data_IF_783400146924
#
_entry.id   IF_783400146924
#
_cell.length_a   1.000
_cell.length_b   1.000
_cell.length_c   1.000
_cell.angle_alpha   90.00
_cell.angle_beta   90.00
_cell.angle_gamma   90.00
#
_symmetry.space_group_name_H-M   'P 1'
#
loop_
_entity.id
_entity.type
_entity.pdbx_description
1 polymer ?
#
# COMPACT_ATOMS: atom_id res chain seq x y z
N UNK A 1 -27.17 -26.38 4.70
CA UNK A 1 -25.48 -26.26 4.82
C UNK A 1 -25.30 -26.66 6.15
N UNK A 2 -24.82 -27.97 6.74
CA UNK A 2 -24.74 -28.18 8.07
C UNK A 2 -23.64 -27.28 8.76
N UNK A 3 -23.94 -26.01 9.84
CA UNK A 3 -23.05 -25.05 9.90
C UNK A 3 -21.64 -25.98 10.38
N UNK A 4 -20.51 -24.92 10.64
CA UNK A 4 -19.20 -25.89 10.77
C UNK A 4 -19.01 -25.25 12.18
N UNK A 5 -19.37 -26.36 13.39
CA UNK A 5 -19.22 -25.58 14.78
C UNK A 5 -17.94 -25.30 15.11
N UNK A 6 -17.97 -23.96 15.60
CA UNK A 6 -17.31 -23.00 16.38
C UNK A 6 -16.42 -24.07 16.75
N UNK A 7 -15.33 -23.85 16.54
CA UNK A 7 -13.73 -24.58 17.27
C UNK A 7 -13.58 -23.94 18.77
N UNK A 8 -14.05 -25.28 19.67
CA UNK A 8 -13.87 -24.74 21.11
C UNK A 8 -12.75 -23.70 21.21
N UNK A 9 -12.95 -22.35 21.81
CA UNK A 9 -11.72 -21.26 22.37
C UNK A 9 -10.29 -22.19 23.11
N UNK A 10 -10.86 -22.96 23.87
CA UNK A 10 -9.73 -23.09 24.63
C UNK A 10 -9.32 -24.33 24.39
N UNK A 11 -9.46 -25.09 23.10
CA UNK A 11 -8.76 -26.09 22.22
C UNK A 11 -7.94 -25.45 21.42
N UNK A 12 -8.26 -24.32 20.66
CA UNK A 12 -7.27 -23.23 20.23
C UNK A 12 -6.36 -22.95 20.86
N UNK A 13 -6.61 -22.47 22.18
CA UNK A 13 -5.51 -21.98 23.08
C UNK A 13 -4.37 -23.10 23.37
N UNK A 14 -5.13 -24.30 23.44
CA UNK A 14 -4.17 -25.41 23.79
C UNK A 14 -3.23 -25.81 22.77
N UNK A 15 -3.75 -25.82 21.41
CA UNK A 15 -3.02 -26.04 20.37
C UNK A 15 -1.96 -24.81 19.62
N UNK A 16 -2.79 -23.42 20.44
CA UNK A 16 -1.79 -22.91 19.94
C UNK A 16 -0.33 -22.64 20.91
N UNK A 17 -0.58 -23.29 22.53
CA UNK A 17 0.59 -22.82 23.51
C UNK A 17 1.11 -24.32 23.02
N UNK A 18 0.83 -25.37 22.81
CA UNK A 18 1.62 -26.52 22.45
C UNK A 18 2.67 -26.35 20.86
N UNK A 19 2.09 -25.50 20.17
CA UNK A 19 2.34 -24.91 18.79
C UNK A 19 3.71 -23.76 19.24
N UNK A 20 3.58 -23.34 20.22
CA UNK A 20 5.11 -22.31 20.51
C UNK A 20 5.81 -22.88 21.43
N UNK A 21 5.29 -23.76 22.43
CA UNK A 21 6.14 -24.52 23.14
C UNK A 21 7.09 -25.77 22.10
N UNK A 22 6.74 -26.04 21.37
CA UNK A 22 7.45 -27.12 20.26
C UNK A 22 8.36 -25.99 19.35
N UNK A 23 8.49 -24.84 19.70
CA UNK A 23 9.45 -24.00 18.51
C UNK A 23 8.58 -23.65 17.31
N UNK A 24 7.56 -23.55 17.18
CA UNK A 24 7.00 -23.06 16.14
C UNK A 24 7.06 -21.66 15.38
N UNK A 25 7.25 -20.82 16.47
CA UNK A 25 7.77 -19.46 16.01
C UNK A 25 8.71 -19.24 15.15
N UNK A 26 9.70 -20.19 15.68
CA UNK A 26 11.59 -20.24 15.14
C UNK A 26 11.36 -20.70 14.09
N UNK A 27 10.82 -21.88 14.08
CA UNK A 27 10.35 -22.53 12.74
C UNK A 27 9.95 -22.02 11.60
N UNK A 28 8.59 -21.03 11.71
CA UNK A 28 8.21 -20.49 11.29
C UNK A 28 8.78 -18.97 10.67
N UNK A 29 9.60 -18.57 11.14
CA UNK A 29 10.75 -17.39 10.80
C UNK A 29 11.79 -18.33 10.20
N UNK A 30 12.35 -19.06 10.54
CA UNK A 30 13.47 -19.75 9.77
C UNK A 30 13.30 -20.16 8.31
N UNK A 31 11.92 -20.55 8.30
CA UNK A 31 11.47 -21.25 7.28
C UNK A 31 10.97 -19.60 5.93
N UNK A 32 10.40 -18.08 6.91
CA UNK A 32 9.65 -17.73 6.21
C UNK A 32 11.60 -16.88 5.47
N UNK A 33 12.72 -17.01 6.34
CA UNK A 33 13.92 -16.23 6.15
C UNK A 33 14.18 -17.20 5.06
N UNK A 34 14.32 -18.55 4.93
CA UNK A 34 14.92 -19.35 4.10
C UNK A 34 14.12 -19.27 2.47
N UNK A 35 12.79 -18.58 2.38
CA UNK A 35 12.29 -18.23 0.79
C UNK A 35 12.26 -16.62 1.32
N UNK A 36 13.11 -16.24 1.42
CA UNK A 36 13.34 -14.87 1.89
C UNK A 36 14.59 -14.00 0.59
N UNK A 37 14.31 -13.76 -0.42
CA UNK A 37 15.10 -12.67 -1.29
C UNK A 37 15.85 -11.51 -0.81
N UNK A 38 16.78 -11.40 -0.27
CA UNK A 38 17.29 -9.80 0.15
C UNK A 38 17.84 -9.85 -0.79
N UNK A 39 17.79 -8.02 -1.52
CA UNK A 39 18.50 -6.93 -2.42
C UNK A 39 19.08 -5.90 -2.25
N UNK A 40 20.43 -6.01 -1.44
CA UNK A 40 21.05 -4.89 -0.66
C UNK A 40 21.63 -3.33 -2.27
N UNK A 41 21.19 -2.77 -2.05
CA UNK A 41 21.65 -1.60 -2.54
C UNK A 41 22.38 -0.87 -2.51
N UNK A 42 23.90 -0.67 -3.33
CA UNK A 42 25.40 -0.02 -2.83
C UNK A 42 25.18 1.23 -1.96
N UNK A 43 23.91 1.95 -2.14
CA UNK A 43 23.51 3.45 -2.02
C UNK A 43 22.14 3.64 -1.76
N UNK A 44 21.70 4.78 -1.23
CA UNK A 44 20.25 5.12 -0.90
C UNK A 44 20.21 6.15 -2.03
N UNK A 45 18.87 6.21 -2.63
CA UNK A 45 18.98 6.71 -3.87
C UNK A 45 18.18 8.17 -3.45
N UNK A 46 18.55 9.20 -2.34
CA UNK A 46 18.19 10.04 -1.74
C UNK A 46 18.25 11.25 -3.06
N UNK A 47 18.91 11.48 -4.17
CA UNK A 47 19.41 12.53 -5.33
C UNK A 47 17.64 12.70 -5.87
N UNK A 48 16.85 11.81 -5.25
CA UNK A 48 15.45 11.88 -6.25
C UNK A 48 14.71 12.99 -5.52
N UNK A 49 14.99 12.82 -4.01
CA UNK A 49 14.28 13.78 -2.83
C UNK A 49 13.69 15.05 -2.92
N UNK A 50 14.73 15.98 -3.34
CA UNK A 50 14.66 17.08 -3.53
C UNK A 50 13.68 17.70 -4.73
N UNK A 51 13.67 15.98 -5.92
CA UNK A 51 12.68 16.65 -7.34
C UNK A 51 11.43 17.51 -7.09
N UNK A 52 11.00 18.70 -7.47
CA UNK A 52 9.35 19.19 -7.37
C UNK A 52 8.68 18.33 -8.23
N UNK A 53 7.30 18.61 -8.12
CA UNK A 53 6.39 17.83 -8.40
C UNK A 53 6.52 18.08 -10.35
N UNK A 54 7.27 17.93 -10.58
CA UNK A 54 7.48 17.68 -12.26
C UNK A 54 8.14 16.28 -12.89
N UNK A 55 7.07 15.63 -13.42
CA UNK A 55 7.50 14.33 -14.28
C UNK A 55 8.87 14.36 -15.24
N UNK A 56 8.94 15.74 -16.04
CA UNK A 56 9.94 15.81 -16.72
C UNK A 56 11.79 16.17 -16.02
N UNK A 57 11.15 16.61 -14.92
CA UNK A 57 12.56 16.64 -13.46
C UNK A 57 12.85 15.15 -13.55
N UNK A 58 12.05 14.07 -12.92
CA UNK A 58 12.15 12.98 -12.74
C UNK A 58 12.84 12.49 -14.28
N UNK A 59 12.19 12.59 -15.13
CA UNK A 59 13.00 12.09 -16.45
C UNK A 59 14.42 12.83 -16.35
N UNK A 60 14.47 13.85 -16.76
CA UNK A 60 15.89 14.46 -16.63
C UNK A 60 17.14 13.70 -15.61
N UNK A 61 16.48 13.97 -14.52
CA UNK A 61 17.00 12.96 -13.32
C UNK A 61 17.39 11.47 -13.61
N UNK A 62 16.74 10.89 -14.21
CA UNK A 62 16.83 9.36 -14.28
C UNK A 62 17.83 9.12 -15.69
N UNK A 63 17.74 9.80 -16.49
CA UNK A 63 18.50 10.14 -17.54
C UNK A 63 19.78 10.38 -17.05
N UNK A 64 20.18 10.80 -16.36
CA UNK A 64 21.22 11.58 -16.07
C UNK A 64 22.35 10.54 -15.01
N UNK A 65 21.08 10.04 -13.92
CA UNK A 65 21.77 9.07 -13.32
C UNK A 65 21.57 7.60 -13.54
N UNK A 66 21.22 7.05 -14.79
CA UNK A 66 20.63 5.49 -15.34
C UNK A 66 20.48 5.74 -17.22
N UNK A 67 21.79 6.25 -17.28
CA UNK A 67 21.78 6.89 -19.25
C UNK A 67 21.13 5.44 -19.44
N UNK A 68 20.23 5.78 -21.01
CA UNK A 68 19.68 4.51 -21.27
C UNK A 68 19.36 3.54 -21.15
N UNK A 69 18.96 3.43 -19.70
CA UNK A 69 17.95 2.58 -18.89
C UNK A 69 16.20 2.53 -19.71
N UNK A 70 16.53 1.34 -19.95
CA UNK A 70 14.55 1.18 -20.37
C UNK A 70 13.72 0.62 -19.20
N UNK A 71 12.94 0.62 -18.39
CA UNK A 71 12.45 0.33 -16.96
C UNK A 71 11.97 -1.35 -17.70
N UNK A 72 11.15 -0.92 -18.33
CA UNK A 72 10.58 -2.80 -18.92
C UNK A 72 11.28 -3.76 -19.13
N UNK A 73 12.60 -3.30 -19.91
CA UNK A 73 13.74 -4.38 -19.99
C UNK A 73 14.56 -4.38 -18.45
N UNK A 74 14.45 -3.95 -17.82
CA UNK A 74 14.97 -4.13 -16.42
C UNK A 74 14.89 -5.81 -16.47
N UNK A 75 15.87 -6.22 -15.62
CA UNK A 75 15.83 -7.84 -14.98
C UNK A 75 14.68 -8.24 -14.20
N UNK A 76 14.09 -9.13 -14.64
CA UNK A 76 13.24 -9.44 -13.80
C UNK A 76 13.35 -10.00 -12.31
N UNK A 77 12.91 -9.60 -11.47
CA UNK A 77 12.84 -10.20 -9.79
C UNK A 77 12.27 -12.02 -9.81
N UNK A 78 12.68 -12.93 -8.83
CA UNK A 78 11.97 -13.80 -8.68
C UNK A 78 10.24 -13.40 -8.80
N UNK A 79 9.46 -14.47 -9.43
CA UNK A 79 7.91 -14.14 -9.30
C UNK A 79 7.65 -14.42 -7.94
N UNK A 80 8.24 -15.52 -6.93
CA UNK A 80 7.97 -16.33 -5.94
C UNK A 80 8.65 -15.95 -5.18
N UNK A 81 7.82 -16.46 -4.15
CA UNK A 81 9.41 -15.46 -2.53
C UNK A 81 8.96 -14.44 -2.05
N UNK A 82 9.65 -14.49 -0.90
CA UNK A 82 9.37 -12.86 -0.10
C UNK A 82 10.54 -12.32 -1.14
N UNK A 83 10.36 -11.08 -1.27
CA UNK A 83 11.36 -10.21 -1.74
C UNK A 83 11.67 -8.93 -0.87
N UNK A 84 13.08 -8.78 -0.73
CA UNK A 84 13.08 -7.24 0.16
C UNK A 84 14.21 -6.98 -0.17
N UNK A 85 14.12 -4.88 0.04
CA UNK A 85 15.14 -4.33 0.33
C UNK A 85 15.32 -3.68 1.13
N UNK A 86 16.59 -3.72 1.88
CA UNK A 86 16.75 -3.23 3.10
C UNK A 86 17.21 -1.76 2.46
N UNK A 87 16.75 -0.53 3.26
CA UNK A 87 17.41 0.86 2.90
C UNK A 87 18.85 0.74 3.22
N UNK A 88 19.43 1.18 2.49
CA UNK A 88 21.15 0.92 3.00
C UNK A 88 21.44 2.09 3.71
N UNK A 89 22.31 1.46 4.96
CA UNK A 89 22.67 2.30 5.92
C UNK A 89 23.23 3.46 5.95
N UNK A 90 23.14 4.73 6.82
CA UNK A 90 23.69 5.46 6.49
C UNK A 90 25.39 5.63 6.21
N UNK A 91 26.88 5.86 5.49
CA UNK A 91 27.72 6.10 5.37
C UNK A 91 28.07 6.20 7.19
N UNK A 92 29.28 5.61 6.57
CA UNK A 92 30.31 5.21 8.50
C UNK A 92 30.17 6.37 9.47
N UNK A 93 29.25 6.57 10.27
CA UNK A 93 28.91 7.24 12.11
C UNK A 93 27.52 8.02 12.01
N UNK A 94 26.64 7.86 11.07
CA UNK A 94 25.19 8.83 11.59
C UNK A 94 24.90 7.87 12.01
N UNK A 95 24.11 7.96 13.22
CA UNK A 95 23.65 7.42 14.19
C UNK A 95 21.63 6.78 13.44
N UNK A 96 21.59 6.03 13.67
CA UNK A 96 20.05 4.69 13.08
C UNK A 96 19.02 5.63 14.07
N UNK A 97 18.54 6.54 12.72
CA UNK A 97 17.26 7.12 13.57
C UNK A 97 16.40 5.61 13.11
N UNK A 98 15.83 5.76 14.40
CA UNK A 98 14.42 4.42 14.63
C UNK A 98 13.11 4.83 13.88
N UNK A 99 13.27 5.99 13.79
CA UNK A 99 12.05 6.79 13.13
C UNK A 99 12.24 6.48 11.19
N UNK A 100 13.33 6.20 10.95
CA UNK A 100 13.44 5.90 9.72
C UNK A 100 12.83 4.71 9.14
N UNK A 101 11.97 4.30 8.28
CA UNK A 101 12.03 3.10 7.60
C UNK A 101 12.89 2.12 6.93
N UNK A 102 12.97 0.89 7.72
CA UNK A 102 14.38 0.43 7.69
C UNK A 102 14.71 -0.54 5.56
N UNK A 103 13.36 -0.23 5.33
CA UNK A 103 13.16 -0.96 3.70
C UNK A 103 13.06 -0.20 2.58
N UNK A 104 13.28 0.52 1.44
CA UNK A 104 12.93 0.59 0.01
C UNK A 104 11.36 0.05 -0.61
N UNK A 105 11.86 -1.43 -0.06
CA UNK A 105 10.55 -2.19 -0.64
C UNK A 105 10.20 -3.40 -0.30
N UNK A 106 9.07 -4.14 -0.33
CA UNK A 106 8.72 -5.69 0.59
C UNK A 106 7.77 -6.03 -0.26
N UNK A 107 7.91 -7.52 -1.30
CA UNK A 107 7.19 -8.02 -1.72
C UNK A 107 6.52 -9.22 -0.77
N UNK A 108 4.88 -8.86 -0.01
CA UNK A 108 4.42 -9.99 0.31
C UNK A 108 4.06 -10.89 -0.59
N UNK A 109 4.03 -12.59 -0.51
CA UNK A 109 3.66 -13.44 -1.49
C UNK A 109 2.26 -14.22 -0.19
N UNK A 110 1.32 -14.31 -1.06
CA UNK A 110 0.20 -15.30 -0.88
C UNK A 110 -0.50 -14.24 0.28
N UNK A 111 -0.39 -12.90 0.67
CA UNK A 111 -0.90 -12.25 1.73
C UNK A 111 -2.02 -12.19 1.48
N UNK A 112 -3.10 -12.08 0.07
CA UNK A 112 -4.17 -11.95 0.21
C UNK A 112 -4.73 -13.21 -0.31
N UNK A 113 -5.97 -14.08 0.14
CA UNK A 113 -6.31 -15.20 -0.62
C UNK A 113 -6.96 -15.12 -2.18
N UNK A 114 -7.11 -16.18 -2.61
CA UNK A 114 -7.39 -16.26 -4.16
C UNK A 114 -9.26 -15.42 -4.11
N UNK A 115 -9.67 -16.06 -2.76
CA UNK A 115 -11.12 -15.89 -2.67
C UNK A 115 -11.39 -14.31 -2.39
N UNK A 116 -10.42 -13.81 -1.53
CA UNK A 116 -10.70 -12.34 -1.23
C UNK A 116 -9.77 -11.85 -2.39
N UNK A 117 -9.38 -11.75 -3.60
CA UNK A 117 -8.90 -11.60 -4.93
C UNK A 117 -10.08 -11.31 -5.40
N UNK A 118 -10.50 -12.43 -5.80
CA UNK A 118 -11.88 -12.27 -6.66
C UNK A 118 -13.01 -11.61 -6.03
N UNK A 119 -13.28 -11.84 -4.98
CA UNK A 119 -14.16 -10.43 -4.10
C UNK A 119 -14.35 -9.07 -4.63
N UNK A 120 -12.69 -8.50 -4.17
CA UNK A 120 -12.32 -7.27 -4.91
C UNK A 120 -12.45 -7.31 -6.74
N UNK A 121 -12.36 -8.01 -7.66
CA UNK A 121 -12.74 -7.78 -8.72
C UNK A 121 -14.66 -7.68 -8.69
N UNK A 122 -14.94 -8.44 -7.79
CA UNK A 122 -16.30 -8.50 -8.38
C UNK A 122 -16.82 -7.43 -7.74
N UNK A 123 -16.22 -6.74 -6.33
CA UNK A 123 -16.77 -5.44 -6.29
C UNK A 123 -16.61 -4.02 -6.90
N UNK A 124 -15.29 -4.40 -7.41
CA UNK A 124 -14.56 -3.65 -8.46
C UNK A 124 -15.73 -4.26 -9.87
N UNK A 125 -16.25 -4.66 -10.39
CA UNK A 125 -16.77 -4.43 -11.23
C UNK A 125 -18.74 -4.11 -10.66
N UNK A 126 -19.30 -4.33 -9.80
CA UNK A 126 -20.23 -4.11 -9.25
C UNK A 126 -20.48 -2.67 -9.62
N UNK A 127 -18.93 -1.95 -9.07
CA UNK A 127 -19.05 -0.29 -9.28
C UNK A 127 -18.95 0.34 -10.11
N UNK A 128 -18.34 -0.39 -11.35
CA UNK A 128 -18.11 -0.20 -12.98
C UNK A 128 -19.72 0.14 -13.18
N UNK A 129 -20.56 -0.79 -13.01
CA UNK A 129 -22.13 -1.16 -13.36
C UNK A 129 -23.13 -0.23 -12.78
N UNK A 130 -22.17 0.88 -11.93
CA UNK A 130 -22.87 1.73 -11.36
C UNK A 130 -22.30 3.33 -12.09
N UNK A 131 -23.34 4.49 -12.39
CA UNK A 131 -22.51 5.80 -12.77
C UNK A 131 -21.90 6.64 -11.80
N UNK A 132 -20.67 5.71 -11.38
CA UNK A 132 -19.79 6.13 -11.07
C UNK A 132 -18.92 6.97 -11.65
N UNK A 133 -18.28 8.57 -11.53
CA UNK A 133 -17.51 9.55 -11.89
C UNK A 133 -16.43 9.56 -12.08
N UNK A 134 -15.70 9.27 -12.57
CA UNK A 134 -13.82 8.80 -12.84
C UNK A 134 -13.54 10.53 -12.84
N UNK A 135 -12.32 10.97 -12.17
CA UNK A 135 -11.81 12.17 -12.20
C UNK A 135 -10.75 12.16 -13.09
N UNK A 136 -10.25 13.21 -14.08
CA UNK A 136 -9.43 13.35 -15.52
C UNK A 136 -8.39 12.26 -14.71
N UNK A 137 -7.66 11.60 -16.48
CA UNK A 137 -6.21 10.90 -15.79
C UNK A 137 -4.99 12.21 -15.73
N UNK A 138 -3.98 11.75 -14.61
CA UNK A 138 -2.78 12.29 -14.95
C UNK A 138 -1.88 11.88 -15.81
N UNK A 139 -2.11 13.16 -16.26
CA UNK A 139 -0.82 13.14 -17.51
C UNK A 139 0.60 12.61 -17.16
N UNK A 140 1.09 12.53 -15.84
CA UNK A 140 2.04 12.69 -15.31
C UNK A 140 2.25 10.96 -14.97
N UNK A 141 1.60 10.44 -14.80
CA UNK A 141 1.34 9.13 -14.40
C UNK A 141 0.99 7.92 -15.01
N UNK A 142 -0.42 7.96 -15.73
CA UNK A 142 -0.95 7.47 -16.73
C UNK A 142 -2.15 7.78 -17.51
N UNK A 143 -2.04 7.33 -18.99
CA UNK A 143 -3.50 7.21 -19.51
C UNK A 143 -5.03 7.23 -18.65
N UNK A 144 -4.64 6.42 -17.77
CA UNK A 144 -6.22 5.98 -17.37
C UNK A 144 -6.82 6.29 -15.75
N UNK A 145 -7.69 6.99 -15.91
CA UNK A 145 -8.11 7.15 -14.41
C UNK A 145 -8.13 6.77 -13.06
N UNK A 146 -7.95 7.11 -12.51
CA UNK A 146 -7.95 6.65 -10.72
C UNK A 146 -8.52 6.87 -10.08
N UNK A 147 -9.63 6.20 -9.21
CA UNK A 147 -10.68 6.66 -8.28
C UNK A 147 -9.81 7.34 -6.95
N UNK A 148 -10.10 7.57 -5.93
CA UNK A 148 -9.25 7.94 -4.91
C UNK A 148 -9.88 7.71 -3.48
N UNK A 149 -10.12 6.88 -2.92
CA UNK A 149 -11.34 6.78 -2.27
C UNK A 149 -10.61 6.65 -0.56
N UNK A 150 -11.52 6.86 0.63
CA UNK A 150 -11.42 6.81 1.54
C UNK A 150 -10.52 8.45 2.04
N UNK A 151 -10.07 8.67 2.92
CA UNK A 151 -9.74 10.23 4.02
C UNK A 151 -8.32 10.21 3.19
N UNK A 152 -7.80 11.61 3.06
CA UNK A 152 -6.72 12.41 2.39
C UNK A 152 -6.64 13.90 3.48
N UNK A 153 -5.29 14.43 3.28
CA UNK A 153 -5.45 15.65 3.84
C UNK A 153 -4.33 16.44 3.34
N UNK A 154 -4.24 16.01 1.63
CA UNK A 154 -3.46 16.97 1.08
C UNK A 154 -3.57 18.69 0.81
N UNK A 155 -4.80 18.84 0.69
CA UNK A 155 -5.44 20.22 0.41
C UNK A 155 -5.54 21.41 1.11
N UNK A 156 -5.87 20.41 2.79
CA UNK A 156 -6.28 21.27 3.64
C UNK A 156 -6.06 21.05 4.84
N UNK A 157 -5.88 21.60 6.04
CA UNK A 157 -5.22 21.64 7.21
C UNK A 157 -5.64 20.58 8.41
N UNK A 158 -6.90 19.95 7.43
CA UNK A 158 -7.73 18.98 8.07
C UNK A 158 -8.12 17.23 7.29
N UNK A 159 -8.08 16.15 7.89
CA UNK A 159 -8.68 15.27 7.24
C UNK A 159 -9.73 15.52 7.01
N UNK A 160 -9.95 15.20 5.71
CA UNK A 160 -11.89 15.63 4.66
C UNK A 160 -11.83 13.73 4.17
N UNK A 161 -13.11 13.17 4.18
CA UNK A 161 -13.39 11.95 2.77
C UNK A 161 -13.34 12.62 1.83
N UNK A 162 -13.05 11.95 0.41
CA UNK A 162 -12.63 12.37 -0.58
C UNK A 162 -13.92 12.86 -1.34
N UNK A 163 -13.68 13.71 -2.41
CA UNK A 163 -14.92 14.13 -3.60
C UNK A 163 -14.92 12.31 -3.78
N UNK A 164 -14.09 11.58 -4.58
CA UNK A 164 -14.64 10.47 -5.36
C UNK A 164 -15.13 9.88 -4.60
N UNK A 165 -14.68 9.25 -3.30
CA UNK A 165 -16.07 8.34 -2.09
C UNK A 165 -17.19 9.12 -2.04
N UNK A 166 -17.26 10.56 -2.66
CA UNK A 166 -18.67 11.29 -1.45
C UNK A 166 -19.77 12.09 -3.03
N UNK A 167 -19.27 12.44 -3.44
CA UNK A 167 -20.11 13.32 -4.89
C UNK A 167 -19.98 12.26 -6.14
N UNK A 168 -20.92 11.07 -5.66
CA UNK A 168 -21.58 10.22 -6.31
C UNK A 168 -22.91 9.84 -6.21
N UNK A 169 -23.83 8.89 -7.27
CA UNK A 169 -24.95 8.77 -7.03
C UNK A 169 -25.20 7.53 -5.74
N UNK A 170 -26.13 7.29 -4.95
CA UNK A 170 -26.57 6.69 -3.64
C UNK A 170 -26.34 5.21 -4.71
N UNK A 171 -26.02 4.97 -5.59
CA UNK A 171 -25.68 3.38 -6.29
C UNK A 171 -24.28 3.10 -6.29
N UNK A 172 -23.72 4.32 -6.85
CA UNK A 172 -22.24 4.32 -6.78
C UNK A 172 -21.67 4.71 -5.17
N UNK A 173 -22.05 5.41 -4.26
CA UNK A 173 -21.53 5.36 -3.10
C UNK A 173 -21.60 4.27 -2.81
N UNK A 174 -22.92 3.23 -2.40
CA UNK A 174 -23.27 2.14 -1.92
C UNK A 174 -21.60 0.84 -2.69
N UNK A 175 -21.51 1.13 -3.95
CA UNK A 175 -21.12 0.03 -4.58
C UNK A 175 -18.92 0.33 -4.11
N UNK A 176 -18.81 1.88 -3.56
CA UNK A 176 -17.59 2.29 -3.28
C UNK A 176 -17.72 1.53 -1.78
N UNK A 177 -18.71 1.62 -0.70
CA UNK A 177 -18.76 0.91 0.41
C UNK A 177 -18.64 -0.62 0.69
N UNK A 178 -19.12 -0.76 -0.30
CA UNK A 178 -18.67 -2.44 -0.91
C UNK A 178 -17.72 -2.83 -0.90
N UNK A 179 -16.72 -2.13 -1.69
CA UNK A 179 -15.22 -2.51 -2.37
C UNK A 179 -14.81 -1.94 -1.15
N UNK A 180 -14.80 -0.99 -0.42
CA UNK A 180 -14.04 -0.32 0.93
C UNK A 180 -14.18 -1.46 2.15
N UNK A 181 -15.77 -1.94 1.94
CA UNK A 181 -15.56 -3.52 3.09
C UNK A 181 -14.84 -4.13 2.68
N UNK A 182 -14.82 -4.81 1.58
CA UNK A 182 -13.85 -5.80 1.15
C UNK A 182 -12.06 -5.62 1.45
N UNK A 183 -12.10 -4.61 1.00
CA UNK A 183 -10.70 -3.92 1.09
C UNK A 183 -10.26 -4.20 2.95
N UNK A 184 -11.26 -3.34 3.93
CA UNK A 184 -10.97 -3.04 5.29
C UNK A 184 -11.46 -4.78 5.79
N UNK A 185 -11.85 -5.67 5.35
CA UNK A 185 -12.11 -7.07 5.64
C UNK A 185 -11.25 -8.22 5.52
N UNK A 186 -10.53 -7.92 4.27
CA UNK A 186 -9.90 -9.21 3.43
C UNK A 186 -8.16 -8.90 3.86
N UNK A 187 -7.86 -7.37 3.36
CA UNK A 187 -6.92 -6.59 3.07
C UNK A 187 -6.14 -6.18 4.12
N UNK A 188 -6.80 -4.90 4.82
CA UNK A 188 -6.17 -4.04 5.94
C UNK A 188 -5.64 -4.95 6.89
N UNK A 189 -6.24 -6.01 7.80
CA UNK A 189 -6.08 -6.34 8.42
C UNK A 189 -4.63 -7.30 8.31
N UNK A 190 -4.64 -8.16 6.94
CA UNK A 190 -2.97 -8.72 6.67
C UNK A 190 -1.76 -8.27 5.77
N UNK A 191 -1.94 -6.75 5.78
CA UNK A 191 -1.08 -6.41 5.94
C UNK A 191 -0.65 -5.89 6.71
N UNK A 192 -1.89 -5.02 8.00
CA UNK A 192 -1.54 -4.53 9.20
C UNK A 192 -0.67 -5.95 9.99
N UNK A 193 -1.27 -7.21 10.28
CA UNK A 193 -0.10 -8.10 10.85
C UNK A 193 0.66 -8.18 10.07
N UNK A 194 1.17 -7.96 8.71
CA UNK A 194 2.72 -7.98 8.34
C UNK A 194 3.33 -7.30 8.75
N UNK A 195 3.49 -5.55 7.92
CA UNK A 195 3.49 -4.76 8.27
C UNK A 195 4.10 -4.20 9.52
N UNK A 196 3.42 -4.20 10.74
CA UNK A 196 3.74 -4.19 11.96
C UNK A 196 5.18 -4.67 12.20
N UNK A 197 5.26 -6.38 11.78
CA UNK A 197 6.60 -7.49 12.44
C UNK A 197 7.67 -6.20 11.52
N UNK A 198 7.78 -5.66 10.76
CA UNK A 198 8.48 -5.60 10.06
C UNK A 198 9.04 -3.34 9.83
N UNK A 199 8.06 -3.24 10.15
CA UNK A 199 8.15 -1.40 10.37
C UNK A 199 7.30 -0.81 11.75
N UNK A 200 7.90 -1.35 13.02
CA UNK A 200 6.86 -1.01 14.09
C UNK A 200 6.84 0.49 14.26
N UNK A 201 7.85 1.14 14.36
CA UNK A 201 7.95 2.80 14.83
C UNK A 201 6.92 3.69 13.49
N UNK A 202 7.36 2.78 12.12
CA UNK A 202 6.10 3.53 11.14
C UNK A 202 4.69 3.16 11.32
N UNK A 203 4.43 1.96 12.03
CA UNK A 203 3.16 1.22 11.96
C UNK A 203 2.64 2.55 13.36
N UNK A 204 3.69 2.36 14.26
CA UNK A 204 2.97 3.65 15.49
C UNK A 204 2.50 4.45 14.76
N UNK A 205 3.31 5.36 14.31
CA UNK A 205 3.18 6.95 12.96
C UNK A 205 1.88 6.57 12.65
N UNK A 206 1.45 5.78 11.82
CA UNK A 206 0.32 5.31 11.13
C UNK A 206 -0.69 5.35 12.13
N UNK A 207 -0.68 4.98 13.67
CA UNK A 207 -1.45 4.67 14.66
C UNK A 207 -1.89 6.53 15.01
N UNK A 208 -0.96 7.28 15.62
CA UNK A 208 -1.47 8.59 15.47
C UNK A 208 -1.82 9.29 14.22
N UNK A 209 -1.51 8.99 12.99
CA UNK A 209 -2.51 10.04 11.80
C UNK A 209 -3.70 9.30 12.10
N UNK A 210 -3.82 7.89 12.22
CA UNK A 210 -5.21 7.34 12.58
C UNK A 210 -6.11 8.20 13.53
N UNK A 211 -5.57 7.90 14.78
CA UNK A 211 -6.29 8.74 16.05
C UNK A 211 -6.22 10.35 15.89
N UNK A 212 -5.48 10.48 14.99
CA UNK A 212 -6.35 12.41 14.41
C UNK A 212 -7.59 11.94 13.53
N UNK A 213 -7.61 11.31 12.76
CA UNK A 213 -8.61 11.15 11.76
C UNK A 213 -9.29 10.43 12.17
N UNK A 214 -10.09 9.73 13.74
CA UNK A 214 -10.80 9.40 14.55
C UNK A 214 -11.22 10.72 15.51
N UNK A 215 -10.44 11.44 15.48
CA UNK A 215 -10.89 12.30 16.54
C UNK A 215 -11.09 13.82 15.99
N UNK A 216 -11.41 13.53 14.58
CA UNK A 216 -11.30 14.69 13.83
C UNK A 216 -12.99 14.10 13.08
N UNK A 217 -12.84 13.47 11.97
CA UNK A 217 -13.81 12.93 11.34
C UNK A 217 -14.91 12.14 12.24
N UNK A 218 -14.67 11.39 13.06
CA UNK A 218 -15.23 10.23 13.99
C UNK A 218 -16.31 10.72 14.35
N UNK A 219 -16.63 12.36 14.41
CA UNK A 219 -17.67 13.35 14.93
C UNK A 219 -18.61 13.90 14.07
N UNK A 220 -18.40 12.92 12.81
CA UNK A 220 -18.76 14.12 11.66
C UNK A 220 -19.27 12.53 10.86
N UNK A 221 -21.00 13.06 10.71
CA UNK A 221 -22.12 12.19 10.07
C UNK A 221 -21.59 11.43 8.94
N UNK A 222 -21.00 12.29 8.27
CA UNK A 222 -19.96 11.51 6.90
C UNK A 222 -19.45 10.43 6.74
N UNK A 223 -18.47 10.54 7.96
CA UNK A 223 -17.90 9.77 8.35
C UNK A 223 -18.02 8.10 8.85
N UNK A 224 -19.40 8.51 10.47
CA UNK A 224 -19.63 7.65 11.15
C UNK A 224 -21.07 6.65 10.71
N UNK A 225 -21.42 7.66 9.46
CA UNK A 225 -22.16 6.57 8.72
C UNK A 225 -21.64 5.74 8.04
N UNK A 226 -20.22 5.54 7.74
CA UNK A 226 -19.58 5.15 6.88
C UNK A 226 -18.54 3.94 7.08
N UNK A 227 -18.73 2.99 8.18
CA UNK A 227 -17.62 2.25 8.84
C UNK A 227 -16.64 1.57 7.79
N UNK A 228 -17.04 1.43 6.44
CA UNK A 228 -16.20 0.84 5.50
C UNK A 228 -14.87 1.95 5.20
N UNK A 229 -15.12 3.25 5.89
CA UNK A 229 -13.90 4.08 5.51
C UNK A 229 -12.67 4.13 6.94
N UNK A 230 -12.45 2.86 7.37
CA UNK A 230 -11.97 2.72 8.69
C UNK A 230 -11.15 1.35 8.58
N UNK A 231 -10.12 1.56 7.71
CA UNK A 231 -9.22 0.25 7.77
C UNK A 231 -8.04 -0.22 8.85
N UNK A 232 -8.60 0.49 10.17
CA UNK A 232 -7.78 0.24 11.29
C UNK A 232 -6.51 1.51 11.06
N UNK A 233 -6.04 1.89 10.58
CA UNK A 233 -4.98 2.89 10.28
C UNK A 233 -4.17 2.17 9.72
N UNK A 234 -3.83 1.34 9.42
CA UNK A 234 -2.94 0.86 8.31
C UNK A 234 -2.46 1.70 6.74
N UNK A 235 -3.73 2.21 6.38
CA UNK A 235 -3.57 3.34 5.29
C UNK A 235 -4.79 4.03 5.72
N UNK A 236 -5.01 5.51 4.76
CA UNK A 236 -6.49 6.19 4.99
C UNK A 236 -6.83 6.48 3.37
N UNK A 237 -5.97 6.17 2.42
CA UNK A 237 -6.56 6.38 0.93
C UNK A 237 -6.50 4.88 0.41
N UNK A 238 -7.21 4.62 -0.49
CA UNK A 238 -7.25 3.62 -1.73
C UNK A 238 -7.37 4.51 -3.01
N UNK A 239 -6.50 4.32 -3.70
CA UNK A 239 -6.53 4.41 -5.30
C UNK A 239 -6.90 3.33 -6.17
N UNK A 240 -7.56 3.59 -6.61
CA UNK A 240 -7.78 2.30 -7.47
C UNK A 240 -8.46 2.41 -9.30
N UNK A 241 -7.69 2.05 -9.94
CA UNK A 241 -7.96 1.67 -11.16
C UNK A 241 -7.79 0.73 -12.23
N UNK A 242 -8.06 0.26 -13.36
CA UNK A 242 -7.60 -0.78 -13.93
C UNK A 242 -6.32 -0.41 -15.21
N UNK A 243 -5.64 -1.37 -15.58
CA UNK A 243 -3.71 -1.26 -15.96
C UNK A 243 -2.98 -0.90 -15.12
N UNK A 244 -2.35 -0.11 -15.42
CA UNK A 244 -0.70 0.45 -15.27
C UNK A 244 -0.82 1.79 -14.94
N UNK A 245 0.48 1.94 -14.16
CA UNK A 245 0.83 3.45 -14.33
C UNK A 245 2.50 3.43 -14.96
N UNK A 246 2.08 3.80 -16.27
CA UNK A 246 3.36 3.69 -16.92
C UNK A 246 4.27 4.59 -17.49
N UNK A 247 4.21 5.77 -16.49
CA UNK A 247 4.86 6.85 -16.75
C UNK A 247 5.90 6.65 -15.40
N UNK A 248 7.02 6.97 -15.71
CA UNK A 248 8.07 7.54 -14.38
C UNK A 248 7.84 8.03 -13.70
N UNK A 249 7.76 8.42 -12.28
CA UNK A 249 7.34 9.12 -11.47
C UNK A 249 7.37 8.75 -10.22
N UNK A 250 7.05 9.94 -9.21
CA UNK A 250 7.31 9.64 -7.70
C UNK A 250 6.38 9.76 -7.20
N UNK A 251 5.42 9.32 -5.80
CA UNK A 251 4.44 9.77 -5.12
C UNK A 251 4.85 10.74 -4.38
N UNK A 252 4.79 12.32 -4.75
CA UNK A 252 4.86 12.79 -4.16
C UNK A 252 4.82 13.95 -2.86
N UNK A 253 3.37 13.17 -2.47
CA UNK A 253 2.70 13.28 -1.40
C UNK A 253 2.65 12.07 -0.73
N UNK A 254 3.32 11.19 -1.06
CA UNK A 254 4.06 10.33 -0.07
C UNK A 254 4.79 10.98 1.19
N UNK A 255 5.12 10.06 2.03
CA UNK A 255 6.24 10.53 3.01
C UNK A 255 7.16 9.29 2.83
N UNK A 256 8.67 10.32 3.34
CA UNK A 256 9.37 9.64 2.53
C UNK A 256 9.91 8.05 3.43
N UNK A 257 9.19 8.46 4.96
CA UNK A 257 9.69 7.35 5.93
C UNK A 257 8.21 6.51 6.14
N UNK A 258 7.29 6.66 4.65
CA UNK A 258 6.10 5.59 4.89
C UNK A 258 5.99 4.66 4.02
N UNK A 259 5.32 3.27 4.10
CA UNK A 259 5.00 2.60 2.60
C UNK A 259 3.63 3.12 2.24
N UNK A 260 3.72 2.50 0.80
CA UNK A 260 2.34 2.81 0.11
C UNK A 260 2.18 0.83 -0.23
N UNK A 261 0.84 0.80 -0.81
CA UNK A 261 1.33 -0.69 -0.63
C UNK A 261 0.28 -1.10 -2.05
N UNK A 262 0.98 -1.52 -3.22
CA UNK A 262 0.36 -1.85 -4.57
C UNK A 262 -0.21 -3.59 -4.18
N UNK A 263 -1.25 -3.49 -4.42
CA UNK A 263 -2.03 -4.79 -4.45
C UNK A 263 -3.07 -4.74 -5.79
N UNK A 264 -2.17 -5.46 -7.23
CA UNK A 264 -2.84 -6.19 -8.12
C UNK A 264 -3.74 -6.92 -7.94
N UNK A 265 -4.99 -7.32 -8.35
CA UNK A 265 -6.27 -8.16 -8.75
C UNK A 265 -6.62 -8.45 -9.77
N UNK A 266 -7.11 -9.69 -10.24
CA UNK A 266 -7.68 -10.16 -11.77
C UNK A 266 -7.19 -10.96 -12.29
N UNK A 267 -6.69 -11.06 -13.35
CA UNK A 267 -5.85 -12.36 -14.39
C UNK A 267 -5.45 -11.59 -15.72
N UNK A 268 -4.06 -11.37 -15.66
CA UNK A 268 -3.37 -10.74 -16.64
C UNK A 268 -2.03 -10.84 -16.82
N UNK A 269 -1.41 -10.27 -17.68
CA UNK A 269 0.48 -10.36 -17.80
C UNK A 269 0.55 -9.26 -18.58
N UNK A 270 2.15 -8.95 -17.67
CA UNK A 270 2.72 -7.92 -17.81
C UNK A 270 2.08 -7.37 -17.00
N UNK A 271 2.40 -5.64 -16.90
CA UNK A 271 1.99 -4.87 -15.37
C UNK A 271 2.75 -5.12 -14.08
N UNK A 272 4.51 -5.41 -14.46
CA UNK A 272 5.00 -5.41 -13.51
C UNK A 272 6.06 -3.93 -13.03
N UNK A 273 6.09 -4.28 -11.39
CA UNK A 273 6.44 -3.40 -10.85
C UNK A 273 8.22 -2.33 -11.67
N UNK A 274 8.39 -1.84 -11.90
CA UNK A 274 9.54 -1.05 -12.86
C UNK A 274 10.10 -0.32 -11.97
N UNK A 275 11.63 -0.10 -11.40
CA UNK A 275 12.41 0.85 -10.88
C UNK A 275 13.51 0.94 -10.80
N UNK A 276 14.36 1.53 -11.79
CA UNK A 276 15.80 2.07 -12.29
C UNK A 276 16.85 1.70 -11.35
N UNK A 277 16.17 2.74 -9.93
CA UNK A 277 16.83 2.49 -8.66
C UNK A 277 17.25 1.06 -8.08
N UNK A 278 16.40 0.31 -8.03
CA UNK A 278 16.37 -1.12 -7.86
C UNK A 278 16.82 -2.03 -8.70
N UNK A 279 17.34 -1.74 -9.83
CA UNK A 279 18.24 -2.16 -10.78
C UNK A 279 17.41 -3.37 -11.36
N UNK A 280 15.83 -3.70 -10.94
CA UNK A 280 15.13 -4.62 -11.61
C UNK A 280 13.32 -4.57 -11.57
N UNK A 281 12.76 -5.35 -12.66
CA UNK A 281 11.47 -5.13 -12.36
C UNK A 281 10.69 -6.27 -11.74
N UNK A 282 10.00 -5.66 -10.49
CA UNK A 282 9.39 -7.12 -9.51
C UNK A 282 8.00 -7.29 -10.19
N UNK A 283 7.90 -8.44 -10.46
CA UNK A 283 6.52 -9.01 -10.82
C UNK A 283 5.49 -9.42 -9.55
N UNK A 284 4.17 -8.33 -9.53
CA UNK A 284 3.51 -8.61 -8.51
C UNK A 284 1.94 -9.44 -9.02
N UNK A 285 1.55 -10.70 -8.40
CA UNK A 285 0.80 -11.49 -8.87
C UNK A 285 -0.26 -10.92 -7.92
N UNK A 286 -1.70 -11.99 -8.70
CA UNK A 286 -2.59 -11.18 -7.93
C UNK A 286 -2.68 -12.52 -6.54
N UNK A 287 -3.05 -12.16 -5.61
CA UNK A 287 -2.69 -12.37 -3.65
C UNK A 287 -1.48 -11.91 -3.40
N UNK A 288 -0.38 -11.12 -4.13
CA UNK A 288 0.77 -10.73 -3.45
C UNK A 288 0.77 -8.67 -2.86
N UNK A 289 1.44 -8.36 -2.29
CA UNK A 289 1.30 -7.03 -1.93
C UNK A 289 2.83 -6.66 -2.02
N UNK A 290 3.05 -5.55 -2.74
CA UNK A 290 3.68 -5.11 -2.90
C UNK A 290 4.06 -3.57 -1.99
N UNK A 291 4.96 -3.64 -0.93
CA UNK A 291 4.68 -2.28 -0.24
C UNK A 291 6.63 -1.55 -0.18
N UNK A 292 5.92 -0.44 -1.17
CA UNK A 292 7.51 0.80 -1.66
C UNK A 292 7.17 1.90 -0.45
N UNK A 293 8.84 2.60 -0.31
CA UNK A 293 8.60 3.93 -0.38
C UNK A 293 8.22 4.67 -1.47
N UNK A 294 7.09 4.94 -1.96
CA UNK A 294 6.98 5.31 -3.32
C UNK A 294 7.58 6.65 -3.37
N UNK A 295 7.42 7.74 -2.23
CA UNK A 295 8.05 9.30 -2.77
C UNK A 295 9.77 8.98 -2.77
N UNK A 296 10.38 7.77 -2.27
CA UNK A 296 11.94 7.88 -2.26
C UNK A 296 12.60 7.24 -3.87
N UNK A 297 10.96 6.00 -4.00
CA UNK A 297 11.75 5.32 -5.27
C UNK A 297 10.79 5.83 -6.63
N UNK A 298 11.62 6.43 -7.66
CA UNK A 298 11.04 6.42 -8.92
C UNK A 298 10.64 4.89 -9.60
N UNK A 299 9.58 5.16 -9.88
CA UNK A 299 8.94 4.09 -10.34
C UNK A 299 8.11 4.08 -11.48
N UNK A 300 7.05 3.00 -12.20
CA UNK A 300 6.80 3.10 -13.45
C UNK A 300 6.18 1.55 -13.18
N UNK A 301 4.98 1.35 -14.21
CA UNK A 301 4.22 -0.35 -14.07
C UNK A 301 4.79 -0.34 -15.80
N UNK A 302 5.39 -1.28 -16.02
CA UNK A 302 5.28 -1.84 -17.40
C UNK A 302 3.75 -2.12 -18.26
N UNK A 303 3.94 -1.83 -19.38
CA UNK A 303 2.35 -2.02 -19.99
C UNK A 303 2.00 -3.47 -19.65
N UNK A 304 0.36 -3.77 -19.33
CA UNK A 304 -0.45 -4.31 -19.47
C UNK A 304 -0.51 -5.05 -20.90
N UNK A 305 -0.20 -6.15 -21.07
CA UNK A 305 -0.25 -6.86 -22.62
C UNK A 305 -1.41 -7.48 -22.95
N UNK A 306 -1.69 -8.42 -21.75
CA UNK A 306 -3.49 -9.05 -22.20
C UNK A 306 -4.29 -9.10 -20.52
N UNK A 307 -5.33 -9.67 -20.73
CA UNK A 307 -5.94 -9.64 -19.80
C UNK A 307 -7.25 -8.45 -18.59
N UNK A 308 -6.90 -8.74 -17.91
CA UNK A 308 -7.07 -7.45 -17.00
C UNK A 308 -6.61 -7.39 -15.51
N UNK A 309 -6.28 -6.30 -15.51
CA UNK A 309 -5.23 -6.10 -14.34
C UNK A 309 -6.04 -4.54 -13.44
N UNK A 310 -6.28 -5.02 -12.13
CA UNK A 310 -7.20 -3.95 -11.04
C UNK A 310 -6.14 -3.67 -10.07
N UNK A 311 -5.38 -2.65 -9.94
CA UNK A 311 -4.67 -2.26 -9.04
C UNK A 311 -5.60 -1.06 -7.76
N UNK A 312 -4.97 -1.62 -6.75
CA UNK A 312 -5.14 -1.18 -5.43
C UNK A 312 -4.01 0.04 -5.02
N UNK A 313 -3.77 0.86 -5.44
CA UNK A 313 -2.16 1.89 -4.41
C UNK A 313 -2.97 2.55 -2.91
N UNK A 314 -2.73 1.72 -1.79
CA UNK A 314 -3.38 1.82 -0.21
C UNK A 314 -2.54 2.83 0.38
N UNK A 315 -2.44 3.92 0.38
CA UNK A 315 -1.71 5.23 1.76
C UNK A 315 -1.89 6.02 2.29
N UNK A 316 -1.23 6.42 2.77
CA UNK A 316 -1.50 7.97 3.73
C UNK A 316 -0.75 8.67 3.14
N UNK A 317 -1.14 10.07 3.39
CA UNK A 317 -0.17 11.13 3.08
C UNK A 317 0.55 11.65 3.81
N UNK A 318 1.69 12.96 3.35
CA UNK A 318 2.42 13.15 4.61
C UNK A 318 1.69 14.25 5.34
N UNK A 319 1.19 14.85 4.73
CA UNK A 319 0.36 15.84 5.23
C UNK A 319 -0.61 15.37 6.73
N UNK A 320 -0.88 14.27 6.23
CA UNK A 320 -1.80 13.34 7.37
C UNK A 320 -0.82 13.00 8.16
N UNK A 321 0.41 12.42 8.19
CA UNK A 321 1.39 11.99 9.12
C UNK A 321 2.01 12.45 9.66
N UNK A 322 2.52 13.91 9.32
CA UNK A 322 2.92 15.29 10.54
C UNK A 322 2.64 15.36 10.87
N UNK A 323 0.67 15.72 10.72
CA UNK A 323 0.18 16.46 11.68
C UNK A 323 -0.23 15.28 12.64
N UNK A 324 -0.94 13.97 12.10
CA UNK A 324 -0.86 13.14 13.23
C UNK A 324 0.54 12.77 14.36
N UNK A 325 1.68 13.34 14.17
CA UNK A 325 3.13 13.12 14.91
C UNK A 325 2.71 14.37 16.05
N UNK A 326 1.91 14.88 15.78
CA UNK A 326 1.91 16.73 16.34
C UNK A 326 0.59 16.44 17.35
N UNK A 327 -0.05 15.09 17.28
CA UNK A 327 -1.81 15.41 17.42
C UNK A 327 -1.61 14.80 19.14
N UNK A 328 -1.97 15.52 19.66
CA UNK A 328 -2.30 14.98 20.84
C UNK A 328 -3.80 14.53 21.19
N UNK A 329 -4.06 13.25 21.46
CA UNK A 329 -5.53 13.02 21.70
C UNK A 329 -6.29 14.31 22.58
N UNK A 330 -7.36 14.66 22.83
CA UNK A 330 -7.60 15.03 24.09
C UNK A 330 -8.36 13.82 25.16
N UNK A 331 -7.67 13.39 25.91
CA UNK A 331 -7.84 13.07 27.11
C UNK A 331 -9.52 13.16 27.56
N UNK A 332 -9.96 11.86 26.85
CA UNK A 332 -11.97 12.26 26.85
C UNK A 332 -11.88 11.38 28.39
N UNK A 333 -12.16 11.62 29.49
CA UNK A 333 -12.17 11.49 30.70
C UNK A 333 -13.17 10.67 30.32
N UNK A 334 -12.99 8.88 30.83
CA UNK A 334 -14.39 7.82 30.61
C UNK A 334 -14.55 8.03 31.78
#
# INVERSE_FOLDING_TARGET
MPGRGTRNPERRRAHTEKWVKSGGPEMAKKRLESVTTTRTLPKFPSEFLGIKKDGKAVVAAMNAHFPGIIPRELPSASPDGRLVYPRPLPTDGEPLDPARLPYLAIRFDCLISKLAAKQLVQAWDLLLATPVVFPPPDKNRSATPALHLGVWELSQSRPYVTADTCQNSSSANRAIDFLLSCIGTHVAPKITQAFRGFCPAQFARLMRAHQRVQGILGRTHKYRSRPCLNFGGIFCTVAVKEGASELLHLDWNDDEDNMAFVLPVGDWEGGEFCSPQLGEKIPIRSGQVLAITARVIVHCSAPVTKGRRIVFTLFTDNILLRHGDKYKPKMTLM
#
